data_IF_780209636697
#
_entry.id   IF_780209636697
#
_cell.length_a   1.000
_cell.length_b   1.000
_cell.length_c   1.000
_cell.angle_alpha   90.00
_cell.angle_beta   90.00
_cell.angle_gamma   90.00
#
_symmetry.space_group_name_H-M   'P 1'
#
loop_
_entity.id
_entity.type
_entity.pdbx_description
1 polymer ?
#
# COMPACT_ATOMS: atom_id res chain seq x y z
N UNK A 1 11.63 23.54 40.74
CA UNK A 1 11.73 22.74 39.64
C UNK A 1 11.01 21.40 39.66
N UNK A 2 9.96 21.29 39.24
CA UNK A 2 9.01 19.95 39.36
C UNK A 2 8.78 19.33 37.41
N UNK A 3 10.27 18.35 36.98
CA UNK A 3 10.29 18.05 35.97
C UNK A 3 9.14 16.97 36.22
N UNK A 4 7.64 17.26 35.53
CA UNK A 4 6.43 16.36 35.69
C UNK A 4 7.05 15.46 34.15
N UNK A 5 7.37 14.04 34.58
CA UNK A 5 7.60 13.15 33.74
C UNK A 5 6.78 12.73 32.79
N UNK A 6 6.74 13.33 31.37
CA UNK A 6 6.21 13.04 29.95
C UNK A 6 5.56 11.88 30.19
N UNK A 7 4.30 11.32 30.40
CA UNK A 7 3.59 10.18 30.41
C UNK A 7 3.68 9.60 29.25
N UNK A 8 4.17 9.04 28.40
CA UNK A 8 4.25 8.16 26.99
C UNK A 8 3.49 8.54 26.51
N UNK A 9 1.83 7.92 27.06
CA UNK A 9 0.68 8.44 26.09
C UNK A 9 0.19 9.78 26.21
N UNK A 10 1.23 11.25 26.50
CA UNK A 10 0.40 12.33 26.44
C UNK A 10 -0.07 12.87 24.97
N UNK A 11 0.68 12.56 24.04
CA UNK A 11 0.71 13.01 22.85
C UNK A 11 -0.27 12.14 21.81
N UNK A 12 -1.27 10.65 22.69
CA UNK A 12 -1.88 10.22 22.06
C UNK A 12 -3.20 10.65 22.58
N UNK A 13 -3.91 10.32 21.21
CA UNK A 13 -5.64 10.71 21.25
C UNK A 13 -6.36 9.58 21.74
N UNK A 14 -7.05 9.46 22.38
CA UNK A 14 -7.19 7.82 23.58
C UNK A 14 -8.50 7.42 22.82
N UNK A 15 -9.43 8.63 21.97
CA UNK A 15 -10.72 7.94 21.24
C UNK A 15 -10.24 7.22 20.06
N UNK A 16 -8.80 7.27 19.45
CA UNK A 16 -8.57 7.00 17.93
C UNK A 16 -7.95 5.45 18.79
N UNK A 17 -7.14 6.14 19.37
CA UNK A 17 -6.05 4.72 19.88
C UNK A 17 -7.11 3.42 20.49
N UNK A 18 -8.28 3.41 21.44
CA UNK A 18 -8.71 2.90 21.70
C UNK A 18 -9.70 1.73 20.66
N UNK A 19 -10.36 3.05 19.81
CA UNK A 19 -11.24 2.29 18.85
C UNK A 19 -10.10 1.58 17.57
N UNK A 20 -9.10 1.79 17.62
CA UNK A 20 -7.93 1.31 17.20
C UNK A 20 -7.83 -0.31 17.33
N UNK A 21 -7.88 0.05 18.50
CA UNK A 21 -7.22 -1.84 19.32
C UNK A 21 -8.29 -2.51 19.12
N UNK A 22 -9.79 -1.93 19.82
CA UNK A 22 -10.65 -2.77 19.86
C UNK A 22 -11.29 -3.09 18.43
N UNK A 23 -11.34 -2.41 17.14
CA UNK A 23 -11.35 -2.85 16.19
C UNK A 23 -10.18 -4.24 15.65
N UNK A 24 -8.89 -4.15 15.91
CA UNK A 24 -7.92 -5.23 15.76
C UNK A 24 -8.13 -6.56 16.55
N UNK A 25 -8.21 -6.20 17.58
CA UNK A 25 -8.82 -7.32 18.58
C UNK A 25 -10.17 -8.25 18.45
N UNK A 26 -10.89 -7.34 17.65
CA UNK A 26 -12.32 -8.41 17.04
C UNK A 26 -11.91 -8.80 16.48
N UNK A 27 -11.65 -8.35 15.19
CA UNK A 27 -10.44 -9.37 13.62
C UNK A 27 -9.50 -10.30 14.38
N UNK A 28 -8.71 -10.33 14.91
CA UNK A 28 -7.73 -11.02 15.48
C UNK A 28 -9.12 -12.42 16.12
N UNK A 29 -9.92 -11.89 17.15
CA UNK A 29 -10.50 -13.36 17.90
C UNK A 29 -11.31 -13.75 16.86
N UNK A 30 -11.84 -13.13 15.53
CA UNK A 30 -12.73 -13.81 14.62
C UNK A 30 -12.17 -14.65 13.66
N UNK A 31 -10.45 -14.46 13.32
CA UNK A 31 -9.29 -15.14 12.71
C UNK A 31 -8.81 -16.44 13.88
N UNK A 32 -9.13 -16.41 14.97
CA UNK A 32 -8.86 -17.73 15.86
C UNK A 32 -9.65 -18.46 16.09
N UNK A 33 -10.61 -17.84 16.19
CA UNK A 33 -11.82 -18.89 16.72
C UNK A 33 -12.55 -19.41 15.59
N UNK A 34 -12.70 -18.78 14.89
CA UNK A 34 -13.59 -19.18 13.57
C UNK A 34 -12.64 -19.11 11.78
N UNK A 35 -11.62 -19.70 11.56
CA UNK A 35 -10.91 -19.53 10.67
C UNK A 35 -11.85 -19.65 8.69
N UNK A 36 -12.45 -20.72 9.01
CA UNK A 36 -12.95 -21.30 7.78
C UNK A 36 -14.22 -19.86 7.61
N UNK A 37 -14.94 -19.71 8.43
CA UNK A 37 -16.24 -18.67 7.69
C UNK A 37 -15.12 -17.41 7.53
N UNK A 38 -13.99 -16.69 8.38
CA UNK A 38 -13.67 -16.01 7.78
C UNK A 38 -13.15 -15.93 6.31
N UNK A 39 -12.28 -17.45 6.15
CA UNK A 39 -11.56 -17.11 4.80
C UNK A 39 -12.74 -17.41 3.89
N UNK A 40 -14.04 -18.06 3.86
CA UNK A 40 -15.20 -18.06 3.25
C UNK A 40 -16.04 -16.18 2.77
N UNK A 41 -16.31 -15.70 3.94
CA UNK A 41 -16.41 -14.57 4.18
C UNK A 41 -15.85 -13.52 3.05
N UNK A 42 -14.23 -13.47 3.29
CA UNK A 42 -13.10 -12.86 3.00
C UNK A 42 -12.91 -13.06 1.40
N UNK A 43 -13.13 -14.51 0.67
CA UNK A 43 -13.01 -14.89 -0.42
C UNK A 43 -14.84 -14.10 -1.36
N UNK A 44 -15.77 -14.48 -0.26
CA UNK A 44 -17.11 -13.94 -1.11
C UNK A 44 -16.64 -12.31 -1.15
N UNK A 45 -16.32 -11.95 -0.12
CA UNK A 45 -15.52 -10.08 -0.68
C UNK A 45 -14.93 -10.07 -1.35
N UNK A 46 -13.87 -10.46 -1.44
CA UNK A 46 -12.90 -9.83 -2.71
C UNK A 46 -13.54 -10.23 -3.69
N UNK A 47 -14.30 -11.19 -4.45
CA UNK A 47 -15.11 -11.32 -5.39
C UNK A 47 -16.11 -10.63 -5.56
N UNK A 48 -16.93 -10.08 -4.89
CA UNK A 48 -17.58 -9.30 -4.71
C UNK A 48 -17.37 -7.53 -5.30
N UNK A 49 -15.78 -7.50 -4.78
CA UNK A 49 -15.39 -5.99 -4.62
C UNK A 49 -14.65 -6.24 -6.50
N UNK A 50 -14.08 -7.38 -6.80
CA UNK A 50 -13.62 -7.29 -7.94
C UNK A 50 -14.35 -7.16 -9.34
N UNK A 51 -15.59 -8.23 -8.67
CA UNK A 51 -16.27 -7.81 -9.86
C UNK A 51 -17.60 -6.56 -10.29
N UNK A 52 -17.42 -5.54 -8.91
CA UNK A 52 -18.28 -4.81 -9.07
C UNK A 52 -17.25 -3.46 -9.21
N UNK A 53 -16.13 -3.58 -8.39
CA UNK A 53 -15.53 -2.40 -8.38
C UNK A 53 -13.88 -2.05 -9.02
N UNK A 54 -13.58 -3.20 -9.49
CA UNK A 54 -12.42 -3.27 -10.37
C UNK A 54 -12.42 -2.31 -11.25
N UNK A 55 -13.23 -2.00 -12.02
CA UNK A 55 -13.44 -1.05 -12.75
C UNK A 55 -13.24 0.58 -12.64
N UNK A 56 -13.54 0.80 -11.58
CA UNK A 56 -13.08 2.15 -10.41
C UNK A 56 -12.00 1.55 -10.35
N UNK A 57 -11.94 1.12 -9.61
CA UNK A 57 -10.11 0.87 -9.35
C UNK A 57 -9.33 1.19 -10.46
N UNK A 58 -8.98 0.75 -11.66
CA UNK A 58 -8.34 0.49 -13.05
C UNK A 58 -8.31 2.34 -12.86
N UNK A 59 -9.80 2.55 -13.20
CA UNK A 59 -9.76 3.94 -13.52
C UNK A 59 -9.24 4.97 -12.81
N UNK A 60 -9.14 4.90 -11.83
CA UNK A 60 -8.79 5.39 -9.86
C UNK A 60 -7.37 5.62 -10.45
N UNK A 61 -6.43 4.65 -10.44
CA UNK A 61 -5.41 4.61 -10.79
C UNK A 61 -4.99 5.29 -11.91
N UNK A 62 -5.44 5.26 -13.13
CA UNK A 62 -5.23 6.11 -14.29
C UNK A 62 -5.04 7.27 -14.08
N UNK A 63 -6.22 7.71 -13.40
CA UNK A 63 -6.69 9.62 -13.13
C UNK A 63 -5.23 9.72 -12.34
N UNK A 64 -5.33 9.48 -11.43
CA UNK A 64 -4.22 9.62 -10.14
C UNK A 64 -2.90 9.28 -11.45
N UNK A 65 -2.40 8.68 -12.20
CA UNK A 65 -1.03 8.87 -12.84
C UNK A 65 -1.03 9.97 -14.27
N UNK A 66 -2.57 10.62 -14.75
CA UNK A 66 -2.76 11.23 -15.45
C UNK A 66 -1.97 12.49 -14.59
N UNK A 67 -3.30 12.67 -13.24
CA UNK A 67 -3.34 13.71 -12.80
C UNK A 67 -1.62 14.19 -12.24
N UNK A 68 -0.97 13.30 -11.48
CA UNK A 68 0.70 13.02 -11.02
C UNK A 68 1.67 13.37 -12.19
N UNK A 69 1.05 13.16 -13.31
CA UNK A 69 2.17 13.81 -14.49
C UNK A 69 1.74 14.91 -14.57
N UNK A 70 0.39 15.24 -14.99
CA UNK A 70 -0.13 16.52 -15.45
C UNK A 70 0.82 17.53 -14.16
N UNK A 71 0.32 17.59 -12.64
CA UNK A 71 1.07 18.11 -11.82
C UNK A 71 2.93 18.33 -12.36
N UNK A 72 3.63 17.08 -12.22
CA UNK A 72 5.08 17.30 -13.00
C UNK A 72 5.65 18.06 -14.03
N UNK A 73 4.87 18.28 -15.07
CA UNK A 73 4.90 18.54 -16.22
C UNK A 73 4.38 20.20 -16.01
N UNK A 74 3.60 20.22 -15.34
CA UNK A 74 2.58 21.85 -15.15
C UNK A 74 3.84 22.94 -14.40
N UNK A 75 3.72 24.15 -14.09
CA UNK A 75 3.85 24.86 -13.75
C UNK A 75 3.88 24.87 -12.18
N UNK A 76 2.78 23.85 -11.83
CA UNK A 76 2.64 23.87 -10.34
C UNK A 76 3.65 22.46 -9.96
N UNK A 77 4.30 21.99 -11.01
CA UNK A 77 5.37 20.74 -11.13
C UNK A 77 7.14 21.87 -10.20
N UNK A 78 6.93 23.04 -10.62
CA UNK A 78 8.42 23.93 -9.86
C UNK A 78 8.26 24.34 -8.34
N UNK A 79 7.36 23.99 -7.49
CA UNK A 79 6.87 24.85 -6.50
C UNK A 79 7.48 24.37 -5.67
N UNK A 80 8.52 24.50 -4.71
CA UNK A 80 9.29 24.57 -3.39
C UNK A 80 7.81 23.79 -2.71
N UNK A 81 8.26 22.72 -2.11
CA UNK A 81 7.60 22.40 -1.11
C UNK A 81 8.25 22.45 0.23
N UNK A 82 8.31 23.76 0.67
CA UNK A 82 8.96 24.74 1.86
C UNK A 82 9.16 25.89 1.51
N UNK A 83 9.72 26.54 2.53
CA UNK A 83 9.67 28.42 2.36
C UNK A 83 10.38 28.45 1.04
N UNK A 84 10.09 29.28 0.47
CA UNK A 84 10.97 29.74 -1.16
C UNK A 84 12.82 29.74 -1.63
N UNK A 85 13.38 30.11 0.18
CA UNK A 85 14.75 30.08 0.37
C UNK A 85 15.22 28.68 1.24
N UNK A 86 14.20 27.70 1.34
CA UNK A 86 14.90 25.93 1.80
C UNK A 86 15.73 25.90 0.73
N UNK A 87 16.50 24.68 1.10
CA UNK A 87 16.92 24.14 0.43
C UNK A 87 17.06 22.13 1.13
N UNK A 88 17.05 21.21 -0.19
CA UNK A 88 16.95 19.99 0.25
C UNK A 88 17.94 19.11 1.00
N UNK A 89 17.26 18.98 2.54
CA UNK A 89 17.48 18.23 3.79
C UNK A 89 18.82 17.15 3.55
N UNK A 90 18.82 16.38 2.13
CA UNK A 90 19.17 15.07 1.74
C UNK A 90 19.71 15.80 -0.05
N UNK A 91 20.77 14.73 0.09
CA UNK A 91 21.50 14.97 -1.85
C UNK A 91 20.08 13.71 -2.02
N UNK A 92 20.25 14.28 -3.25
CA UNK A 92 19.78 13.58 -4.52
C UNK A 92 19.97 12.10 -4.91
N UNK A 93 20.95 11.21 -4.48
CA UNK A 93 20.99 9.75 -4.44
C UNK A 93 20.80 9.01 -2.83
N UNK A 94 20.64 9.99 -1.78
CA UNK A 94 20.17 9.93 -0.45
C UNK A 94 18.60 9.69 -0.47
N UNK A 95 17.74 10.84 -0.76
CA UNK A 95 16.55 10.99 -1.82
C UNK A 95 15.73 9.92 -2.43
N UNK A 96 16.83 9.44 -3.13
CA UNK A 96 16.25 8.63 -4.31
C UNK A 96 16.14 6.89 -3.53
N UNK A 97 17.43 6.77 -3.01
CA UNK A 97 17.32 5.80 -1.95
C UNK A 97 16.30 5.67 -0.96
N UNK A 98 15.83 6.77 0.13
CA UNK A 98 15.15 6.43 0.91
C UNK A 98 13.53 6.00 0.03
N UNK A 99 13.39 6.98 -0.97
CA UNK A 99 12.03 6.63 -1.98
C UNK A 99 11.45 5.29 -2.42
N UNK A 100 13.09 4.38 -2.65
CA UNK A 100 12.93 3.11 -2.83
C UNK A 100 12.78 1.96 -1.95
N UNK A 101 13.26 2.47 -0.62
CA UNK A 101 13.09 1.71 0.64
C UNK A 101 11.84 1.63 1.30
N UNK A 102 11.23 3.22 1.30
CA UNK A 102 9.53 3.01 1.52
C UNK A 102 8.68 2.78 0.47
N UNK A 103 8.97 2.62 -0.60
CA UNK A 103 8.05 2.27 -1.69
C UNK A 103 8.52 0.29 -1.96
N UNK A 104 9.45 0.08 -2.01
CA UNK A 104 9.65 -1.50 -2.82
C UNK A 104 10.07 -2.64 -1.59
N UNK A 105 9.11 -2.26 -0.81
CA UNK A 105 9.03 -3.32 0.49
C UNK A 105 9.26 -4.85 0.30
N UNK A 106 8.67 -5.56 1.42
CA UNK A 106 8.48 -6.69 1.54
C UNK A 106 7.92 -7.58 0.27
N UNK A 107 6.69 -6.57 -0.65
CA UNK A 107 6.09 -6.80 -1.57
C UNK A 107 7.19 -7.34 -3.14
N UNK A 108 8.09 -7.04 -3.17
CA UNK A 108 8.89 -7.30 -4.10
C UNK A 108 9.78 -8.80 -3.90
N UNK A 109 9.86 -9.00 -2.80
CA UNK A 109 11.30 -9.99 -1.81
C UNK A 109 10.08 -11.33 -2.22
N UNK A 110 8.35 -11.40 -1.88
CA UNK A 110 7.49 -11.63 -2.19
C UNK A 110 7.06 -12.64 -3.83
N UNK A 111 6.73 -11.42 -4.18
CA UNK A 111 5.92 -11.29 -5.94
C UNK A 111 6.95 -11.04 -6.88
N UNK A 112 8.26 -10.61 -6.50
CA UNK A 112 9.05 -10.76 -7.21
C UNK A 112 9.44 -12.11 -8.33
N UNK A 113 9.22 -13.19 -7.41
CA UNK A 113 9.33 -14.57 -7.85
C UNK A 113 7.87 -15.25 -7.47
N UNK A 114 7.08 -15.15 -6.85
CA UNK A 114 6.32 -16.00 -6.63
C UNK A 114 4.54 -15.36 -8.35
N UNK A 115 5.38 -14.25 -8.70
CA UNK A 115 4.22 -13.10 -9.83
C UNK A 115 4.51 -14.24 -11.18
N UNK A 116 5.72 -14.30 -11.62
CA UNK A 116 6.36 -14.86 -12.70
C UNK A 116 5.79 -16.71 -12.50
N UNK A 117 5.77 -17.11 -11.45
CA UNK A 117 5.64 -18.78 -11.52
C UNK A 117 4.15 -18.91 -11.59
N UNK A 118 3.64 -18.00 -11.03
CA UNK A 118 1.83 -18.16 -10.98
C UNK A 118 1.72 -17.72 -12.31
N UNK A 119 2.16 -16.72 -13.00
CA UNK A 119 1.75 -16.69 -14.45
C UNK A 119 2.04 -17.54 -15.70
N UNK A 120 3.20 -18.04 -14.68
CA UNK A 120 3.70 -19.36 -15.95
C UNK A 120 3.28 -20.91 -15.80
N UNK A 121 2.15 -20.89 -14.61
CA UNK A 121 1.72 -21.92 -14.48
C UNK A 121 -0.18 -22.19 -14.40
N UNK A 122 -0.43 -20.71 -14.25
CA UNK A 122 -1.74 -19.96 -14.70
C UNK A 122 -1.80 -18.77 -15.68
N UNK A 123 -1.31 -19.30 -16.82
CA UNK A 123 -1.39 -17.32 -18.00
C UNK A 123 -2.71 -17.07 -17.64
N UNK A 124 -3.06 -15.80 -18.05
CA UNK A 124 -4.41 -15.30 -18.27
C UNK A 124 -4.67 -15.47 -19.70
N UNK A 125 -4.03 -16.12 -20.87
CA UNK A 125 -4.01 -16.48 -22.31
C UNK A 125 -2.66 -17.68 -22.50
N UNK A 126 -2.74 -18.49 -23.23
CA UNK A 126 -2.08 -19.50 -23.37
C UNK A 126 -2.24 -20.75 -22.80
N UNK A 127 -1.53 -21.88 -23.14
CA UNK A 127 -1.48 -22.81 -22.20
C UNK A 127 -0.21 -23.21 -21.08
N UNK A 128 -0.37 -23.44 -20.12
CA UNK A 128 0.16 -23.19 -19.19
C UNK A 128 1.64 -24.33 -18.94
N UNK A 129 2.49 -23.84 -18.55
CA UNK A 129 3.92 -24.73 -18.18
C UNK A 129 4.39 -24.50 -19.98
N UNK A 130 4.12 -23.77 -21.09
CA UNK A 130 4.90 -23.37 -22.08
C UNK A 130 5.86 -22.57 -22.18
N UNK A 131 6.90 -22.69 -23.31
CA UNK A 131 7.49 -21.60 -23.03
C UNK A 131 7.32 -19.80 -23.91
N UNK A 132 5.81 -20.57 -24.21
CA UNK A 132 5.16 -19.14 -24.30
C UNK A 132 4.41 -18.25 -23.38
N UNK A 133 4.19 -19.12 -22.41
CA UNK A 133 4.00 -18.62 -21.29
C UNK A 133 4.63 -18.43 -20.31
N UNK A 134 5.94 -18.39 -20.67
CA UNK A 134 6.73 -17.11 -19.79
C UNK A 134 7.81 -16.07 -20.29
N UNK A 135 7.15 -15.62 -21.41
CA UNK A 135 7.66 -14.49 -22.21
C UNK A 135 6.15 -13.60 -21.54
#
# INVERSE_FOLDING_TARGET
MSSKSKAWFSNVNPNVFISTVVIILIFLAIVIFAPDAFELLTKKLNQWITDSFSWFYVLSVALFLILLTGIAVSSMGRIKLGPDHSQPDYTYPSWFAMLFTAGMGIGLMFFGVAEPIMHYVSPPSGQPETVLAAQ
#
